data_IF_833048129725
#
_entry.id   IF_833048129725
#
_cell.length_a   1.000
_cell.length_b   1.000
_cell.length_c   1.000
_cell.angle_alpha   90.00
_cell.angle_beta   90.00
_cell.angle_gamma   90.00
#
_symmetry.space_group_name_H-M   'P 1'
#
loop_
_entity.id
_entity.type
_entity.pdbx_description
1 polymer ?
#
# COMPACT_ATOMS: atom_id res chain seq x y z
N UNK A 1 -25.57 -20.73 -64.36
CA UNK A 1 -24.87 -21.54 -63.54
C UNK A 1 -23.80 -20.44 -62.80
N UNK A 2 -23.36 -19.54 -61.56
CA UNK A 2 -24.66 -19.55 -60.19
C UNK A 2 -23.81 -18.17 -59.57
N UNK A 3 -24.84 -17.27 -59.75
CA UNK A 3 -24.96 -16.24 -59.28
C UNK A 3 -25.36 -16.79 -57.56
N UNK A 4 -26.33 -17.38 -57.72
CA UNK A 4 -27.25 -17.48 -56.51
C UNK A 4 -26.41 -18.48 -55.59
N UNK A 5 -25.18 -19.10 -55.72
CA UNK A 5 -25.03 -20.35 -54.85
C UNK A 5 -23.44 -19.30 -54.36
N UNK A 6 -23.00 -18.33 -55.11
CA UNK A 6 -22.37 -17.17 -54.22
C UNK A 6 -22.55 -16.51 -53.23
N UNK A 7 -23.78 -16.13 -53.77
CA UNK A 7 -24.89 -15.11 -52.69
C UNK A 7 -24.80 -15.64 -51.23
N UNK A 8 -25.34 -16.97 -51.66
CA UNK A 8 -25.96 -18.13 -50.07
C UNK A 8 -24.49 -18.15 -50.18
N UNK A 9 -22.98 -18.68 -50.40
CA UNK A 9 -21.93 -18.87 -49.14
C UNK A 9 -21.09 -18.12 -48.80
N UNK A 10 -21.51 -16.59 -49.35
CA UNK A 10 -21.33 -15.06 -48.66
C UNK A 10 -21.84 -14.77 -47.91
N UNK A 11 -22.92 -14.91 -47.43
CA UNK A 11 -24.26 -14.59 -46.47
C UNK A 11 -24.35 -15.50 -45.27
N UNK A 12 -23.72 -17.13 -45.32
CA UNK A 12 -23.29 -18.09 -44.90
C UNK A 12 -22.37 -17.77 -43.76
N UNK A 13 -20.97 -16.93 -44.84
CA UNK A 13 -19.69 -17.23 -44.24
C UNK A 13 -19.70 -15.60 -43.44
N UNK A 14 -20.64 -14.56 -44.13
CA UNK A 14 -20.79 -13.22 -43.23
C UNK A 14 -21.52 -13.53 -41.69
N UNK A 15 -22.66 -14.34 -41.80
CA UNK A 15 -23.44 -14.97 -40.65
C UNK A 15 -22.40 -15.73 -39.26
N UNK A 16 -21.63 -16.51 -40.12
CA UNK A 16 -20.66 -17.38 -39.17
C UNK A 16 -19.24 -16.32 -38.75
N UNK A 17 -19.04 -15.29 -39.38
CA UNK A 17 -18.16 -14.15 -38.76
C UNK A 17 -19.20 -13.44 -37.57
N UNK A 18 -19.94 -12.91 -37.72
CA UNK A 18 -20.58 -12.18 -36.70
C UNK A 18 -21.05 -13.46 -35.06
N UNK A 19 -21.51 -14.22 -35.59
CA UNK A 19 -21.41 -15.33 -34.46
C UNK A 19 -20.10 -15.25 -33.30
N UNK A 20 -18.62 -15.51 -34.09
CA UNK A 20 -17.95 -15.11 -33.93
C UNK A 20 -17.06 -14.05 -32.57
N UNK A 21 -18.13 -12.81 -33.30
CA UNK A 21 -17.89 -11.46 -32.80
C UNK A 21 -18.28 -11.46 -31.57
N UNK A 22 -19.75 -12.06 -31.47
CA UNK A 22 -20.55 -12.00 -29.83
C UNK A 22 -20.16 -13.32 -28.66
N UNK A 23 -18.96 -13.86 -29.18
CA UNK A 23 -18.49 -14.84 -28.35
C UNK A 23 -17.52 -14.06 -26.87
N UNK A 24 -18.03 -12.53 -26.79
CA UNK A 24 -16.89 -12.19 -25.80
C UNK A 24 -17.26 -13.02 -24.88
N UNK A 25 -15.96 -13.97 -24.43
CA UNK A 25 -15.72 -14.28 -23.11
C UNK A 25 -15.46 -13.30 -22.10
N UNK A 26 -16.72 -13.13 -20.80
CA UNK A 26 -16.29 -12.47 -19.49
C UNK A 26 -15.07 -12.50 -19.21
N UNK A 27 -13.87 -13.07 -19.68
CA UNK A 27 -12.68 -13.30 -18.76
C UNK A 27 -12.35 -12.76 -17.88
N UNK A 28 -12.37 -12.42 -16.41
CA UNK A 28 -12.23 -12.01 -15.46
C UNK A 28 -10.76 -11.52 -15.48
N UNK A 29 -9.95 -10.76 -15.71
CA UNK A 29 -8.46 -10.33 -16.09
C UNK A 29 -7.59 -11.18 -15.16
N UNK A 30 -6.75 -12.36 -15.28
CA UNK A 30 -6.33 -12.95 -14.24
C UNK A 30 -5.80 -11.84 -13.33
N UNK A 31 -5.01 -10.98 -14.20
CA UNK A 31 -4.04 -9.52 -13.28
C UNK A 31 -4.67 -8.64 -12.02
N UNK A 32 -6.29 -8.70 -12.74
CA UNK A 32 -6.55 -7.69 -11.26
C UNK A 32 -7.53 -8.61 -10.48
N UNK A 33 -7.46 -9.76 -10.69
CA UNK A 33 -7.79 -10.96 -9.13
C UNK A 33 -6.40 -11.20 -8.58
N UNK A 34 -5.61 -11.73 -8.78
CA UNK A 34 -4.18 -11.45 -8.48
C UNK A 34 -3.57 -10.51 -7.51
N UNK A 35 -3.71 -8.76 -8.13
CA UNK A 35 -3.65 -7.98 -7.64
C UNK A 35 -4.16 -7.83 -6.12
N UNK A 36 -5.91 -8.15 -6.28
CA UNK A 36 -6.65 -8.29 -5.09
C UNK A 36 -6.48 -9.41 -3.87
N UNK A 37 -6.57 -10.64 -4.37
CA UNK A 37 -5.80 -11.57 -3.55
C UNK A 37 -4.41 -11.15 -2.99
N UNK A 38 -3.69 -10.93 -3.61
CA UNK A 38 -2.32 -10.05 -2.82
C UNK A 38 -2.72 -9.12 -2.04
N UNK A 39 -3.14 -7.94 -2.13
CA UNK A 39 -3.77 -6.95 -1.23
C UNK A 39 -4.41 -7.44 -0.14
N UNK A 40 -5.44 -8.99 0.09
CA UNK A 40 -6.09 -9.09 0.91
C UNK A 40 -5.03 -9.57 1.51
N UNK A 41 -4.30 -10.55 0.95
CA UNK A 41 -2.95 -11.12 2.18
C UNK A 41 -2.40 -10.67 2.75
N UNK A 42 -1.64 -9.82 2.26
CA UNK A 42 -0.74 -8.66 3.08
C UNK A 42 -1.90 -8.07 4.31
N UNK A 43 -2.98 -7.37 4.19
CA UNK A 43 -4.06 -7.18 5.22
C UNK A 43 -4.26 -8.06 5.91
N UNK A 44 -4.43 -9.51 6.03
CA UNK A 44 -4.68 -10.66 6.53
C UNK A 44 -3.31 -10.94 7.27
N UNK A 45 -2.24 -11.17 7.34
CA UNK A 45 -0.96 -10.60 7.52
C UNK A 45 -0.57 -9.64 8.40
N UNK A 46 -0.58 -8.35 8.19
CA UNK A 46 -0.46 -7.54 9.05
C UNK A 46 -1.83 -7.24 10.41
N UNK A 47 -2.92 -7.64 9.74
CA UNK A 47 -3.89 -7.77 11.29
C UNK A 47 -3.25 -8.59 11.87
N UNK A 48 -2.66 -9.82 11.47
CA UNK A 48 -2.42 -10.93 12.51
C UNK A 48 -0.97 -10.35 13.39
N UNK A 49 -0.03 -9.71 12.51
CA UNK A 49 1.01 -9.03 13.68
C UNK A 49 0.43 -8.06 14.26
N UNK A 50 -0.73 -7.39 13.91
CA UNK A 50 -1.22 -5.92 14.94
C UNK A 50 -1.65 -6.73 15.76
N UNK A 51 -2.67 -8.04 15.92
CA UNK A 51 -2.61 -9.03 17.11
C UNK A 51 -1.83 -9.24 18.23
N UNK A 52 -0.74 -9.42 17.36
CA UNK A 52 0.69 -10.47 18.53
C UNK A 52 0.66 -8.87 19.02
N UNK A 53 0.68 -7.77 19.02
CA UNK A 53 1.48 -6.24 19.79
C UNK A 53 0.89 -6.62 21.01
N UNK A 54 -0.01 -7.15 21.39
CA UNK A 54 -0.36 -6.78 22.90
C UNK A 54 -1.64 -8.31 23.37
N UNK A 55 -2.30 -8.50 24.56
CA UNK A 55 -3.44 -9.38 24.83
C UNK A 55 -4.50 -8.56 24.60
N UNK A 56 -4.57 -7.35 25.09
CA UNK A 56 -6.03 -6.37 25.27
C UNK A 56 -5.95 -5.45 23.75
N UNK A 57 -5.64 -6.24 22.88
CA UNK A 57 -5.65 -5.55 21.37
C UNK A 57 -6.87 -5.99 20.83
N UNK A 58 -7.80 -4.94 20.32
CA UNK A 58 -9.30 -5.27 19.25
C UNK A 58 -8.92 -5.65 18.20
N UNK A 59 -9.52 -7.04 17.69
CA UNK A 59 -9.42 -7.37 16.68
C UNK A 59 -10.21 -6.37 15.43
N UNK A 60 -10.72 -5.72 15.63
CA UNK A 60 -11.79 -4.67 14.47
C UNK A 60 -10.58 -3.89 14.49
N UNK A 61 -9.92 -2.99 15.51
CA UNK A 61 -9.23 -2.28 15.33
C UNK A 61 -8.05 -2.34 14.44
N UNK A 62 -7.62 -4.00 15.18
CA UNK A 62 -6.36 -4.67 14.15
C UNK A 62 -6.64 -4.94 12.63
N UNK A 63 -7.92 -5.54 12.09
CA UNK A 63 -8.58 -5.09 10.68
C UNK A 63 -8.41 -3.65 10.14
N UNK A 64 -9.00 -2.75 10.69
CA UNK A 64 -9.01 -0.82 10.12
C UNK A 64 -7.62 -1.13 9.83
N UNK A 65 -6.65 -0.54 10.75
CA UNK A 65 -5.44 -0.49 10.69
C UNK A 65 -4.77 -1.27 9.71
N UNK A 66 -4.73 -2.35 9.71
CA UNK A 66 -4.29 -3.16 8.29
C UNK A 66 -4.68 -2.60 7.00
N UNK A 67 -6.36 -2.81 6.86
CA UNK A 67 -6.76 -1.86 5.47
C UNK A 67 -6.46 -0.75 5.29
N UNK A 68 -6.85 0.57 6.12
CA UNK A 68 -6.14 1.48 6.00
C UNK A 68 -4.79 2.10 6.00
N UNK A 69 -3.70 0.73 6.64
CA UNK A 69 -2.27 1.12 6.12
C UNK A 69 -2.26 0.66 4.71
N UNK A 70 -2.31 -0.42 4.44
CA UNK A 70 -2.16 -1.24 2.81
C UNK A 70 -2.67 -0.59 1.88
N UNK A 71 -4.28 -0.02 1.95
CA UNK A 71 -4.76 0.51 0.83
C UNK A 71 -4.39 1.78 0.96
N UNK A 72 -3.95 2.65 1.28
CA UNK A 72 -3.76 3.87 1.86
C UNK A 72 -2.77 4.61 1.36
N UNK A 73 -1.02 3.55 1.33
CA UNK A 73 0.08 3.45 0.95
C UNK A 73 0.02 3.16 -0.60
N UNK A 74 -0.49 2.19 -1.08
CA UNK A 74 -1.01 2.30 -2.61
C UNK A 74 -1.64 3.46 -3.21
N UNK A 75 -2.61 4.12 -2.58
CA UNK A 75 -3.15 5.38 -3.01
C UNK A 75 -2.48 6.62 -3.09
N UNK A 76 -1.58 6.39 -2.25
CA UNK A 76 -0.44 7.34 -1.99
C UNK A 76 0.71 7.64 -2.99
N UNK A 77 1.08 6.31 -3.49
CA UNK A 77 2.12 6.06 -4.50
C UNK A 77 1.10 6.52 -5.94
N UNK A 78 0.10 6.50 -6.07
CA UNK A 78 -0.52 7.09 -7.27
C UNK A 78 -0.73 8.54 -6.90
N UNK A 79 -1.24 8.98 -5.92
CA UNK A 79 -1.25 10.56 -5.85
C UNK A 79 0.22 11.56 -5.79
N UNK A 80 1.23 10.59 -5.23
CA UNK A 80 2.56 11.21 -5.72
C UNK A 80 3.28 10.92 -7.03
N UNK A 81 2.70 10.06 -7.79
CA UNK A 81 2.54 9.66 -9.00
C UNK A 81 4.69 8.73 -8.94
N UNK A 82 4.54 7.88 -7.80
CA UNK A 82 5.76 7.39 -7.49
C UNK A 82 6.44 6.75 -8.81
N UNK A 83 7.71 7.29 -9.12
CA UNK A 83 8.66 6.06 -10.19
C UNK A 83 9.63 5.38 -8.89
N UNK A 84 8.92 4.05 -8.93
CA UNK A 84 10.19 2.81 -8.36
C UNK A 84 11.62 3.22 -8.82
N UNK A 85 12.66 2.74 -7.94
CA UNK A 85 12.72 2.63 -6.40
C UNK A 85 12.58 4.24 -5.64
N UNK A 86 12.17 3.79 -4.48
CA UNK A 86 12.09 5.31 -3.69
C UNK A 86 13.20 6.47 -3.63
N UNK A 87 14.64 5.76 -3.79
CA UNK A 87 15.57 7.06 -3.90
C UNK A 87 15.32 7.37 -5.04
N UNK A 88 14.97 7.15 -6.45
CA UNK A 88 15.22 7.57 -7.66
C UNK A 88 13.68 8.60 -7.55
N UNK A 89 12.88 8.49 -6.79
CA UNK A 89 11.78 9.14 -7.07
C UNK A 89 12.13 10.48 -5.54
N UNK A 90 13.00 9.73 -4.83
CA UNK A 90 13.61 11.65 -3.96
C UNK A 90 14.70 12.46 -4.96
N UNK A 91 15.12 11.82 -5.80
CA UNK A 91 15.92 12.68 -6.19
C UNK A 91 14.79 13.18 -7.32
N UNK A 92 13.73 12.74 -8.38
CA UNK A 92 12.97 13.46 -9.07
C UNK A 92 12.27 14.77 -7.83
N UNK A 93 11.76 14.50 -6.95
CA UNK A 93 11.78 15.23 -5.86
C UNK A 93 12.91 16.71 -5.91
N UNK A 94 13.72 16.57 -5.64
CA UNK A 94 14.92 17.26 -5.59
C UNK A 94 15.34 17.91 -6.50
N UNK A 95 15.32 17.49 -7.93
CA UNK A 95 15.50 18.23 -9.15
C UNK A 95 13.64 18.94 -9.70
N UNK A 96 12.90 18.67 -8.71
CA UNK A 96 11.81 19.55 -8.98
C UNK A 96 10.55 18.70 -9.95
N UNK A 97 10.79 17.52 -10.66
CA UNK A 97 9.92 17.10 -11.11
C UNK A 97 8.78 15.95 -10.16
N UNK A 98 8.49 16.72 -8.81
CA UNK A 98 7.88 15.85 -8.20
C UNK A 98 7.58 16.38 -6.63
N UNK A 99 6.12 16.67 -6.35
CA UNK A 99 6.07 17.75 -5.34
C UNK A 99 6.10 16.81 -4.18
N UNK A 100 5.96 15.49 -3.63
CA UNK A 100 5.68 14.69 -2.35
C UNK A 100 6.37 13.21 -3.13
N UNK A 101 6.33 12.49 -1.88
CA UNK A 101 7.10 11.34 -1.64
C UNK A 101 7.87 11.02 -0.64
N UNK A 102 8.85 12.00 -0.14
CA UNK A 102 9.72 11.82 0.35
C UNK A 102 9.42 11.07 2.03
N UNK A 103 9.98 10.02 2.86
CA UNK A 103 9.92 9.24 3.50
C UNK A 103 8.90 10.37 4.83
N UNK A 104 9.17 11.65 4.93
CA UNK A 104 8.62 12.12 6.11
C UNK A 104 6.89 12.52 5.37
N UNK A 105 6.51 12.90 4.16
CA UNK A 105 5.36 13.22 3.55
C UNK A 105 5.12 11.40 3.75
N UNK A 106 5.39 10.49 3.56
CA UNK A 106 4.59 9.25 3.67
C UNK A 106 4.13 9.05 5.12
N UNK A 107 4.93 9.39 5.97
CA UNK A 107 4.72 8.96 7.49
C UNK A 107 3.77 10.35 7.92
N UNK A 108 3.61 11.51 7.30
CA UNK A 108 2.64 12.01 7.84
C UNK A 108 1.43 12.13 7.18
N UNK A 109 1.37 11.79 5.91
CA UNK A 109 -0.23 11.18 5.51
C UNK A 109 -0.71 9.95 6.01
N UNK A 110 -0.07 8.62 6.22
CA UNK A 110 -0.37 7.80 6.90
C UNK A 110 -0.74 8.03 8.53
N UNK A 111 0.38 8.83 8.83
CA UNK A 111 -0.20 9.21 10.59
C UNK A 111 -1.55 9.64 10.96
N UNK A 112 -1.92 10.91 9.66
CA UNK A 112 -3.15 11.12 9.92
C UNK A 112 -4.06 10.60 9.10
N UNK A 113 -4.07 9.92 8.60
CA UNK A 113 -5.05 8.81 8.29
C UNK A 113 -4.90 7.79 9.23
N UNK A 114 -4.12 7.24 9.89
CA UNK A 114 -4.27 6.15 10.86
C UNK A 114 -5.03 6.89 11.86
N UNK A 115 -4.39 8.35 12.62
CA UNK A 115 -5.09 8.87 13.22
C UNK A 115 -6.78 9.36 13.28
N UNK A 116 -7.37 9.20 12.29
CA UNK A 116 -8.51 9.44 12.02
C UNK A 116 -9.08 8.05 12.55
N UNK A 117 -9.12 6.94 12.45
CA UNK A 117 -9.26 5.96 13.29
C UNK A 117 -9.93 6.00 14.57
N UNK A 118 -9.46 7.21 15.43
CA UNK A 118 -9.72 6.57 17.09
C UNK A 118 -9.52 5.10 17.79
N UNK A 119 -8.29 5.11 17.31
CA UNK A 119 -7.87 3.48 17.62
C UNK A 119 -8.17 3.74 19.71
N UNK A 120 -8.12 2.70 20.44
CA UNK A 120 -8.20 2.43 21.77
C UNK A 120 -7.74 1.61 22.07
N UNK A 121 -7.46 0.67 21.38
CA UNK A 121 -6.29 -0.13 22.10
C UNK A 121 -4.86 -0.16 21.05
N UNK A 122 -4.29 0.38 20.76
CA UNK A 122 -3.58 0.98 19.77
C UNK A 122 -3.14 2.16 20.17
N UNK A 123 -1.52 2.60 20.46
CA UNK A 123 -1.12 3.70 19.96
C UNK A 123 0.10 4.32 19.31
N UNK A 124 -0.23 5.45 18.33
CA UNK A 124 0.61 5.90 17.24
C UNK A 124 1.82 6.44 17.63
N UNK A 125 3.00 6.13 17.17
CA UNK A 125 4.21 7.05 16.95
C UNK A 125 5.02 7.59 16.12
N UNK A 126 5.50 8.38 15.71
CA UNK A 126 6.28 9.15 14.99
C UNK A 126 7.89 8.51 15.22
N UNK A 127 8.23 7.78 14.50
CA UNK A 127 9.11 6.92 14.12
C UNK A 127 10.91 7.70 13.37
N UNK A 128 11.32 8.31 13.68
CA UNK A 128 12.25 8.08 13.46
C UNK A 128 14.23 7.72 13.40
N UNK A 129 14.92 7.43 12.20
CA UNK A 129 16.18 6.45 12.41
C UNK A 129 17.31 7.62 11.70
N UNK A 130 18.08 7.86 12.34
CA UNK A 130 19.45 8.77 12.13
C UNK A 130 18.94 10.52 11.50
N UNK A 131 18.28 10.71 12.82
CA UNK A 131 17.45 11.52 13.15
C UNK A 131 18.92 12.90 12.74
N UNK A 132 18.33 13.93 12.09
CA UNK A 132 19.62 15.29 11.69
C UNK A 132 20.68 14.70 10.50
N UNK A 133 20.19 13.50 10.14
CA UNK A 133 21.18 13.18 8.89
C UNK A 133 20.60 13.64 7.52
N UNK A 134 21.07 14.90 7.02
CA UNK A 134 20.67 14.71 5.20
C UNK A 134 20.42 13.97 4.28
N UNK A 135 21.00 12.58 4.43
CA UNK A 135 21.33 11.82 3.30
C UNK A 135 20.46 10.05 4.23
N UNK A 136 20.54 10.54 5.61
CA UNK A 136 20.42 8.98 6.11
C UNK A 136 18.99 9.16 6.78
N UNK A 137 18.66 9.57 7.29
CA UNK A 137 17.24 10.19 8.04
C UNK A 137 15.65 9.62 7.23
N UNK A 138 15.44 8.57 8.04
CA UNK A 138 14.14 8.39 7.53
C UNK A 138 13.12 8.43 8.58
N UNK A 139 11.94 8.54 8.63
CA UNK A 139 10.99 8.44 9.07
C UNK A 139 9.74 7.56 8.70
N UNK A 140 9.18 6.83 9.74
CA UNK A 140 7.45 5.98 9.49
C UNK A 140 6.99 6.13 10.89
N UNK A 141 5.60 5.83 10.08
CA UNK A 141 4.70 5.34 11.60
C UNK A 141 5.03 4.15 11.91
N UNK A 142 4.89 4.22 13.51
CA UNK A 142 5.10 3.42 14.98
C UNK A 142 3.88 3.23 15.27
N UNK A 143 3.44 1.76 15.25
CA UNK A 143 1.97 1.20 15.83
C UNK A 143 2.69 0.49 17.19
N UNK A 144 1.67 0.46 18.17
CA UNK A 144 2.52 -0.67 19.73
C UNK A 144 0.89 -0.69 20.07
N UNK A 145 0.79 -1.69 20.89
CA UNK A 145 -0.42 -2.00 21.83
C UNK A 145 -0.61 -0.51 22.92
N UNK A 146 -1.59 -0.16 23.42
CA UNK A 146 -1.51 0.80 24.47
C UNK A 146 -1.21 0.34 25.15
N UNK A 147 -0.37 1.44 25.57
CA UNK A 147 0.62 1.24 27.19
C UNK A 147 2.24 -0.12 26.67
N UNK A 148 2.61 -0.18 25.63
CA UNK A 148 3.25 -0.78 25.37
C UNK A 148 4.78 0.62 24.79
N UNK A 149 5.91 -0.20 25.02
CA UNK A 149 6.97 0.87 24.59
C UNK A 149 7.19 0.84 23.30
N UNK A 150 7.42 1.73 23.00
CA UNK A 150 8.08 1.64 21.25
C UNK A 150 9.17 0.56 20.74
N UNK A 151 9.79 0.31 21.53
CA UNK A 151 10.63 -0.91 21.18
C UNK A 151 9.95 -1.68 20.66
N UNK A 152 8.67 -2.38 21.79
CA UNK A 152 7.58 -3.36 21.00
C UNK A 152 6.47 -3.12 19.66
N UNK A 153 6.35 -1.85 19.14
CA UNK A 153 5.76 -1.86 18.24
C UNK A 153 6.20 -2.34 16.66
N UNK A 154 5.30 -2.21 15.73
CA UNK A 154 5.64 -2.42 14.03
C UNK A 154 5.89 -0.99 13.81
N UNK A 155 6.78 -1.06 12.73
CA UNK A 155 7.17 -0.17 12.05
C UNK A 155 6.14 -0.41 10.58
N UNK A 156 5.21 0.79 10.13
CA UNK A 156 4.36 0.59 8.98
C UNK A 156 4.65 2.00 8.07
N UNK A 157 6.07 0.99 7.08
CA UNK A 157 6.90 2.32 6.11
C UNK A 157 6.89 1.90 4.74
N UNK A 158 5.63 2.74 3.81
CA UNK A 158 5.26 3.08 2.36
C UNK A 158 5.84 3.40 1.85
N UNK A 159 7.35 4.06 2.61
CA UNK A 159 8.40 4.69 1.52
C UNK A 159 9.56 3.87 0.97
N UNK A 160 9.15 2.69 1.73
CA UNK A 160 10.93 1.62 1.81
C UNK A 160 10.57 0.78 0.15
N UNK A 161 9.09 0.15 -0.03
CA UNK A 161 8.49 0.07 -1.43
C UNK A 161 7.84 0.32 -2.31
N UNK A 162 8.24 2.06 -2.30
CA UNK A 162 7.53 2.88 -3.48
C UNK A 162 5.79 2.61 -3.07
N UNK A 163 5.29 2.48 -2.10
CA UNK A 163 3.42 2.19 -2.14
C UNK A 163 3.59 0.93 -1.40
N UNK A 164 3.91 -0.06 -1.70
CA UNK A 164 4.13 -1.38 -1.40
C UNK A 164 4.39 -1.42 0.40
N UNK A 165 3.53 -1.08 0.89
CA UNK A 165 3.51 -1.06 2.92
C UNK A 165 4.57 -2.56 3.11
N UNK A 166 5.84 -2.06 3.70
CA UNK A 166 6.50 -2.86 4.59
C UNK A 166 6.10 -2.44 5.73
N UNK A 167 6.78 -3.78 6.76
CA UNK A 167 6.15 -3.46 7.77
C UNK A 167 7.57 -4.45 8.30
N UNK A 168 7.84 -4.31 10.10
CA UNK A 168 8.39 -5.03 11.13
C UNK A 168 8.60 -4.43 12.83
N UNK A 169 8.67 -5.48 13.05
CA UNK A 169 9.04 -5.32 14.72
C UNK A 169 9.94 -3.95 14.73
N UNK A 170 9.96 -2.94 15.76
CA UNK A 170 11.22 -2.17 15.59
C UNK A 170 12.43 -2.54 16.11
N UNK A 171 12.22 -3.50 16.98
CA UNK A 171 13.32 -4.28 17.50
C UNK A 171 14.12 -5.47 16.49
N UNK A 172 13.42 -5.64 15.09
CA UNK A 172 14.30 -6.54 14.18
C UNK A 172 14.82 -5.41 12.82
N UNK A 173 13.86 -4.64 13.00
CA UNK A 173 14.32 -3.64 11.66
C UNK A 173 15.77 -3.12 11.34
N UNK A 174 16.63 -3.14 10.50
CA UNK A 174 17.77 -2.69 10.47
C UNK A 174 17.67 -0.83 10.40
N UNK A 175 16.68 -0.03 10.78
CA UNK A 175 16.77 0.75 10.89
C UNK A 175 16.94 1.48 12.55
N UNK A 176 17.46 2.36 13.47
CA UNK A 176 17.84 2.60 14.59
C UNK A 176 16.56 3.42 14.55
N UNK A 177 15.70 2.83 15.07
CA UNK A 177 14.60 3.84 15.79
C UNK A 177 14.34 4.53 16.55
N UNK A 178 13.74 5.51 16.74
CA UNK A 178 13.74 6.42 18.05
C UNK A 178 12.01 6.91 18.06
N UNK A 179 11.46 7.08 18.83
CA UNK A 179 10.08 7.89 18.82
C UNK A 179 10.54 9.62 19.00
N UNK A 180 9.66 10.30 17.56
CA UNK A 180 10.08 11.39 17.47
C UNK A 180 8.44 11.77 18.87
N UNK A 181 9.07 13.34 19.54
CA UNK A 181 7.93 13.50 20.74
C UNK A 181 6.86 14.35 19.76
N UNK A 182 5.67 14.57 20.31
CA UNK A 182 4.43 14.99 19.63
C UNK A 182 4.40 15.88 19.60
N UNK A 183 5.01 17.12 20.20
CA UNK A 183 5.24 18.11 19.65
C UNK A 183 6.13 18.89 18.31
N UNK A 184 6.87 17.71 18.41
CA UNK A 184 7.49 17.43 16.67
C UNK A 184 6.80 17.24 15.62
N UNK A 185 5.88 16.45 15.48
CA UNK A 185 5.02 15.69 14.21
C UNK A 185 4.51 17.03 13.28
#
# INVERSE_FOLDING_TARGET
MNRSLHLLALNALLAVLVVFLFSGCSGSHPSLQTGEAQIATKIASLQTNLKGLGKDTDTSEARRVAETAVTYSFRLAEEYRVAPPARWHNLLIQMGFRDRGLCFHWTEDLMKRLLALNLKTYQLHWGVAHQGSELREHNSVVITAWDQPFEKGLVLDPWRNAGDLYWAAVSQDGYPWMPLPPDQW
#
